data_IF_327710726179
#
_entry.id   IF_327710726179
#
_cell.length_a   1.000
_cell.length_b   1.000
_cell.length_c   1.000
_cell.angle_alpha   90.00
_cell.angle_beta   90.00
_cell.angle_gamma   90.00
#
_symmetry.space_group_name_H-M   'P 1'
#
loop_
_entity.id
_entity.type
_entity.pdbx_description
1 polymer ?
#
# COMPACT_ATOMS: atom_id res chain seq x y z
N UNK A 1 0.03 -17.64 -1.47
CA UNK A 1 -0.66 -16.76 -0.96
C UNK A 1 -1.35 -15.63 -1.94
N UNK A 2 -2.55 -16.10 -2.37
CA UNK A 2 -3.36 -15.92 -3.83
C UNK A 2 -2.31 -14.79 -4.59
N UNK A 3 -1.83 -13.86 -4.00
CA UNK A 3 -1.04 -12.42 -4.78
C UNK A 3 0.34 -12.33 -4.68
N UNK A 4 0.75 -13.79 -4.47
CA UNK A 4 1.89 -13.91 -4.77
C UNK A 4 2.78 -13.50 -6.28
N UNK A 5 2.03 -13.73 -7.23
CA UNK A 5 2.51 -13.30 -8.29
C UNK A 5 2.51 -11.99 -8.55
N UNK A 6 1.78 -10.98 -8.19
CA UNK A 6 1.78 -8.98 -8.07
C UNK A 6 2.90 -8.61 -7.79
N UNK A 7 3.15 -9.66 -6.03
CA UNK A 7 3.98 -9.21 -4.88
C UNK A 7 5.49 -8.46 -5.55
N UNK A 8 5.92 -8.79 -5.91
CA UNK A 8 7.17 -8.17 -6.41
C UNK A 8 6.68 -6.67 -7.30
N UNK A 9 5.80 -6.61 -8.24
CA UNK A 9 5.57 -5.60 -8.67
C UNK A 9 4.86 -4.47 -7.89
N UNK A 10 4.10 -4.85 -7.13
CA UNK A 10 3.65 -4.04 -5.78
C UNK A 10 4.85 -3.51 -5.11
N UNK A 11 5.72 -4.22 -4.61
CA UNK A 11 6.94 -3.62 -3.61
C UNK A 11 7.80 -2.74 -4.09
N UNK A 12 7.53 -3.30 -5.88
CA UNK A 12 8.84 -2.29 -6.97
C UNK A 12 8.08 -1.03 -7.09
N UNK A 13 6.78 -1.06 -7.14
CA UNK A 13 6.39 0.31 -6.81
C UNK A 13 6.40 1.19 -6.11
N UNK A 14 5.93 0.42 -4.51
CA UNK A 14 6.26 0.82 -3.15
C UNK A 14 7.42 1.54 -2.60
N UNK A 15 8.54 1.02 -3.22
CA UNK A 15 10.07 1.42 -3.21
C UNK A 15 9.95 2.55 -4.10
N UNK A 16 9.45 2.56 -5.16
CA UNK A 16 9.44 3.73 -6.72
C UNK A 16 8.95 5.07 -6.12
N UNK A 17 7.69 4.85 -5.43
CA UNK A 17 6.80 6.27 -4.41
C UNK A 17 8.44 6.54 -3.31
N UNK A 18 8.58 5.92 -2.31
CA UNK A 18 9.11 6.33 -1.62
C UNK A 18 10.18 7.25 -2.51
N UNK A 19 10.91 6.97 -3.04
CA UNK A 19 12.27 7.62 -3.62
C UNK A 19 11.98 8.65 -4.53
N UNK A 20 10.38 8.56 -5.45
CA UNK A 20 10.45 9.84 -6.30
C UNK A 20 9.43 11.07 -5.35
N UNK A 21 8.73 10.48 -4.38
CA UNK A 21 7.90 11.67 -3.43
C UNK A 21 7.91 11.37 -2.03
N UNK A 22 9.43 11.16 -1.22
CA UNK A 22 9.01 11.18 0.01
C UNK A 22 8.35 12.07 0.64
N UNK A 23 8.71 13.30 0.43
CA UNK A 23 7.99 14.85 0.82
C UNK A 23 6.66 14.83 0.78
N UNK A 24 6.26 14.34 -0.27
CA UNK A 24 4.53 13.94 0.04
C UNK A 24 3.94 13.11 0.69
N UNK A 25 4.50 11.86 1.16
CA UNK A 25 4.65 10.83 1.65
C UNK A 25 4.65 10.70 2.68
N UNK A 26 5.72 11.42 2.96
CA UNK A 26 5.58 12.20 4.81
C UNK A 26 4.40 13.20 5.07
N UNK A 27 4.10 14.04 4.16
CA UNK A 27 3.10 14.87 4.06
C UNK A 27 1.83 14.02 4.46
N UNK A 28 1.61 13.26 3.58
CA UNK A 28 0.57 12.08 3.47
C UNK A 28 -0.21 11.25 5.08
N UNK A 29 1.42 10.89 5.59
CA UNK A 29 1.49 10.14 6.62
C UNK A 29 0.97 11.16 8.10
N UNK A 30 1.83 12.10 7.63
CA UNK A 30 1.44 13.55 8.68
C UNK A 30 -0.23 13.97 9.28
N UNK A 31 -0.90 13.86 7.78
CA UNK A 31 -2.34 14.16 7.50
C UNK A 31 -3.21 13.02 8.29
N UNK A 32 -2.89 11.96 7.48
CA UNK A 32 -3.84 10.92 8.55
C UNK A 32 -3.51 10.67 9.52
N UNK A 33 -2.10 10.94 10.24
CA UNK A 33 -2.07 10.80 11.99
C UNK A 33 -3.34 11.95 12.45
N UNK A 34 -2.56 12.59 12.09
CA UNK A 34 -3.66 14.10 12.83
C UNK A 34 -5.06 13.74 12.86
N UNK A 35 -5.62 13.03 11.69
CA UNK A 35 -7.05 12.91 11.80
C UNK A 35 -7.95 11.79 12.26
N UNK A 36 -6.68 10.64 13.21
CA UNK A 36 -7.24 10.20 14.36
C UNK A 36 -8.50 9.15 14.20
N UNK A 37 -8.77 9.18 12.85
CA UNK A 37 -9.80 8.09 12.15
C UNK A 37 -9.93 6.78 12.07
N UNK A 38 -8.17 5.94 12.38
CA UNK A 38 -8.18 4.37 11.84
C UNK A 38 -7.24 3.92 12.83
N UNK A 39 -8.21 3.14 13.40
CA UNK A 39 -7.52 2.19 14.80
C UNK A 39 -5.96 1.47 14.61
N UNK A 40 -5.69 0.92 13.05
CA UNK A 40 -4.57 1.00 12.06
C UNK A 40 -4.40 1.38 11.27
N UNK A 41 -3.26 2.33 11.75
CA UNK A 41 -2.98 3.15 10.62
C UNK A 41 -1.65 3.05 9.44
N UNK A 42 -1.32 2.07 9.74
CA UNK A 42 -0.18 0.92 9.08
C UNK A 42 -1.18 0.64 7.83
N UNK A 43 -2.12 -0.70 8.15
CA UNK A 43 -3.36 -0.56 7.08
C UNK A 43 -3.39 0.11 6.23
N UNK A 44 -3.95 1.34 6.73
CA UNK A 44 -4.85 2.90 6.09
C UNK A 44 -3.49 3.03 5.36
N UNK A 45 -2.31 3.49 5.85
CA UNK A 45 -1.49 3.90 4.76
C UNK A 45 -0.91 3.22 3.58
N UNK A 46 -0.65 1.53 4.01
CA UNK A 46 -0.25 0.59 2.76
C UNK A 46 -1.46 0.48 1.78
N UNK A 47 -2.83 0.98 1.99
CA UNK A 47 -3.72 1.41 0.82
C UNK A 47 -3.67 2.35 0.10
N UNK A 48 -3.43 3.17 0.76
CA UNK A 48 -3.37 4.64 0.17
C UNK A 48 -2.44 4.66 -0.60
N UNK A 49 -0.92 4.25 -0.36
CA UNK A 49 -0.13 3.96 -1.03
C UNK A 49 -0.35 3.37 -2.57
N UNK A 50 -0.88 1.95 -2.22
CA UNK A 50 -1.29 0.87 -3.07
C UNK A 50 -2.11 1.69 -4.73
N UNK A 51 -3.31 2.59 -3.38
CA UNK A 51 -3.95 3.28 -4.49
C UNK A 51 -3.51 4.35 -5.33
N UNK A 52 -2.26 4.88 -4.69
CA UNK A 52 -1.47 6.35 -5.46
C UNK A 52 -0.43 5.23 -6.43
N UNK A 53 -0.49 4.12 -6.57
CA UNK A 53 0.63 3.66 -7.56
C UNK A 53 0.20 2.86 -8.66
N UNK A 54 -1.59 2.04 -8.23
CA UNK A 54 -2.12 1.80 -9.37
C UNK A 54 -3.13 2.07 -9.63
N UNK A 55 -4.00 2.30 -10.46
CA UNK A 55 -5.43 2.44 -11.11
C UNK A 55 -5.99 1.72 -10.40
N UNK A 56 -7.12 2.17 -10.15
CA UNK A 56 -8.38 1.43 -9.16
C UNK A 56 -8.80 0.29 -10.03
N UNK A 57 -9.06 0.23 -11.40
CA UNK A 57 -8.98 -0.55 -12.57
C UNK A 57 -8.24 -1.95 -11.79
N UNK A 58 -6.80 -1.58 -12.12
CA UNK A 58 -5.77 -2.77 -11.82
C UNK A 58 -6.12 -3.56 -10.85
N UNK A 59 -6.69 -3.02 -9.55
CA UNK A 59 -6.91 -3.47 -8.24
C UNK A 59 -7.96 -4.32 -8.26
N UNK A 60 -9.03 -3.80 -8.98
CA UNK A 60 -10.30 -4.33 -9.36
C UNK A 60 -10.05 -5.69 -10.05
N UNK A 61 -9.33 -5.56 -11.30
CA UNK A 61 -9.27 -6.86 -11.75
C UNK A 61 -8.41 -8.11 -11.52
N UNK A 62 -7.48 -7.66 -10.22
CA UNK A 62 -6.57 -8.56 -9.27
C UNK A 62 -7.93 -9.65 -8.23
N UNK A 63 -9.11 -8.48 -8.46
CA UNK A 63 -9.86 -9.34 -7.72
C UNK A 63 -10.49 -10.83 -8.08
N UNK A 64 -11.08 -10.21 -9.50
CA UNK A 64 -11.39 -11.52 -10.46
C UNK A 64 -9.82 -12.30 -10.84
N UNK A 65 -8.81 -11.42 -11.50
CA UNK A 65 -8.40 -12.67 -11.54
C UNK A 65 -7.33 -13.40 -10.58
N UNK A 66 -7.06 -13.32 -9.54
CA UNK A 66 -6.63 -14.22 -8.43
C UNK A 66 -7.29 -14.91 -7.58
N UNK A 67 -8.58 -14.49 -7.74
CA UNK A 67 -9.64 -14.90 -6.77
C UNK A 67 -9.61 -14.47 -5.66
N UNK A 68 -9.13 -13.58 -4.98
CA UNK A 68 -8.50 -12.66 -3.74
C UNK A 68 -9.49 -11.80 -3.50
N UNK A 69 -9.21 -11.17 -2.23
CA UNK A 69 -10.33 -10.19 -1.15
C UNK A 69 -9.69 -9.52 -0.57
N UNK A 70 -10.31 -8.50 0.00
CA UNK A 70 -9.52 -7.24 0.90
C UNK A 70 -8.31 -7.46 1.92
N UNK A 71 -8.73 -8.66 2.39
CA UNK A 71 -7.61 -9.70 3.32
C UNK A 71 -6.52 -10.27 2.83
N UNK A 72 -6.38 -9.81 1.37
CA UNK A 72 -5.29 -11.09 1.32
C UNK A 72 -4.81 -9.55 0.33
N UNK A 73 -5.30 -8.39 -0.13
CA UNK A 73 -4.43 -7.12 -0.48
C UNK A 73 -4.02 -6.36 1.07
N UNK A 74 -4.47 -6.73 1.71
CA UNK A 74 -4.32 -6.06 3.43
C UNK A 74 -2.73 -6.99 3.71
N UNK A 75 -2.80 -8.39 3.32
CA UNK A 75 -1.39 -8.52 3.82
C UNK A 75 -0.02 -8.54 2.67
N UNK A 76 -0.60 -8.49 1.33
CA UNK A 76 0.69 -8.00 0.42
C UNK A 76 0.84 -6.22 0.80
N UNK A 77 -0.33 -5.24 0.94
CA UNK A 77 0.45 -4.39 0.97
C UNK A 77 0.73 -3.98 2.13
N UNK A 78 0.44 -4.34 3.52
CA UNK A 78 1.23 -3.86 4.87
C UNK A 78 2.65 -4.68 4.41
N UNK A 79 2.72 -5.53 4.14
CA UNK A 79 3.94 -6.67 4.06
C UNK A 79 5.09 -5.68 2.85
N UNK A 80 4.56 -5.39 1.47
CA UNK A 80 4.86 -4.10 1.15
C UNK A 80 5.45 -2.83 1.71
N UNK A 81 4.46 -2.61 2.63
CA UNK A 81 4.86 -0.93 2.99
C UNK A 81 6.06 -1.32 4.13
N UNK A 82 6.32 -2.34 4.68
CA UNK A 82 7.26 -3.20 5.75
C UNK A 82 8.27 -3.15 5.04
N UNK A 83 8.28 -3.79 3.98
CA UNK A 83 10.02 -4.09 3.10
C UNK A 83 10.24 -3.31 2.13
N UNK A 84 9.69 -1.76 1.89
CA UNK A 84 9.47 -0.86 1.48
C UNK A 84 10.06 0.52 2.48
N UNK A 85 9.70 -0.15 3.59
CA UNK A 85 10.33 0.95 4.77
C UNK A 85 9.76 2.37 4.97
N UNK A 86 8.76 2.07 4.10
CA UNK A 86 7.33 3.43 4.30
C UNK A 86 6.84 3.15 5.58
N UNK A 87 7.05 2.01 6.48
CA UNK A 87 6.59 1.55 7.50
C UNK A 87 7.41 2.86 8.69
N UNK A 88 8.64 2.75 8.47
CA UNK A 88 9.68 3.84 9.64
C UNK A 88 9.18 5.02 9.21
N UNK A 89 8.24 5.65 8.81
CA UNK A 89 7.95 6.96 8.47
C UNK A 89 6.69 7.46 9.20
N UNK A 90 5.89 5.99 9.47
CA UNK A 90 4.74 6.30 10.35
C UNK A 90 5.09 6.30 11.90
#
# INVERSE_FOLDING_TARGET
MKLKEIYPEVLKSFKQLKLENPEQLMQHISTVKKERAYKNIEVRIAFDVARQVFPLRTICEWYDKYDCNDTHFKTIFVKALKESEIAKML
#
